data_IF_356626714776
#
_entry.id   IF_356626714776
#
_cell.length_a   1.000
_cell.length_b   1.000
_cell.length_c   1.000
_cell.angle_alpha   90.00
_cell.angle_beta   90.00
_cell.angle_gamma   90.00
#
_symmetry.space_group_name_H-M   'P 1'
#
loop_
_entity.id
_entity.type
_entity.pdbx_description
1 polymer ?
#
# COMPACT_ATOMS: atom_id res chain seq x y z
N UNK A 1 -10.42 -14.53 19.56
CA UNK A 1 -9.31 -13.48 18.80
C UNK A 1 -9.45 -13.99 16.91
N UNK A 2 -9.24 -12.62 16.26
CA UNK A 2 -9.68 -12.76 15.35
C UNK A 2 -8.37 -12.27 14.70
N UNK A 3 -7.68 -12.58 13.96
CA UNK A 3 -6.29 -11.84 12.98
C UNK A 3 -6.58 -11.53 11.62
N UNK A 4 -6.21 -10.25 10.98
CA UNK A 4 -6.60 -10.23 9.92
C UNK A 4 -5.26 -9.54 9.63
N UNK A 5 -4.81 -9.94 8.44
CA UNK A 5 -3.68 -8.79 7.76
C UNK A 5 -3.71 -8.96 5.94
N UNK A 6 -3.06 -7.71 5.67
CA UNK A 6 -3.07 -7.55 4.06
C UNK A 6 -1.71 -7.02 3.77
N UNK A 7 -1.19 -7.67 2.44
CA UNK A 7 -0.21 -6.98 1.89
C UNK A 7 -0.04 -5.80 1.48
N UNK A 8 1.58 -4.98 1.71
CA UNK A 8 1.46 -3.61 0.50
C UNK A 8 1.91 -4.08 -0.61
N UNK A 9 2.32 -2.47 -1.40
CA UNK A 9 2.40 -3.05 -2.82
C UNK A 9 3.41 -2.29 -3.16
N UNK A 10 4.24 -3.02 -4.25
CA UNK A 10 5.53 -2.15 -5.23
C UNK A 10 5.17 -2.03 -6.21
N UNK A 11 5.74 -1.51 -7.11
CA UNK A 11 5.74 -1.20 -8.83
C UNK A 11 4.53 -1.01 -9.13
N UNK A 12 4.00 0.17 -8.70
CA UNK A 12 2.84 0.70 -8.96
C UNK A 12 2.87 1.58 -10.63
N UNK A 13 3.42 0.43 -11.77
CA UNK A 13 2.86 1.17 -12.85
C UNK A 13 1.78 1.92 -13.37
N UNK A 14 1.93 2.84 -13.40
CA UNK A 14 0.62 4.12 -13.78
C UNK A 14 -0.17 4.76 -12.94
N UNK A 15 0.58 4.35 -11.68
CA UNK A 15 0.24 5.15 -10.42
C UNK A 15 -0.25 6.91 -10.71
N UNK A 16 -0.65 7.36 -10.28
CA UNK A 16 -1.28 9.00 -10.62
C UNK A 16 -2.35 8.61 -11.39
N UNK A 17 -2.40 8.06 -12.15
CA UNK A 17 -3.93 7.81 -13.27
C UNK A 17 -5.02 7.03 -12.49
N UNK A 18 -4.71 6.51 -11.63
CA UNK A 18 -5.44 5.84 -10.92
C UNK A 18 -6.86 6.96 -9.63
N UNK A 19 -6.11 8.19 -10.11
CA UNK A 19 -7.17 9.57 -9.28
C UNK A 19 -7.89 10.30 -9.85
N UNK A 20 -8.41 10.79 -9.37
CA UNK A 20 -10.06 11.80 -9.77
C UNK A 20 -9.91 12.48 -10.98
N UNK A 21 -8.13 13.41 -10.89
CA UNK A 21 -7.71 13.86 -11.57
C UNK A 21 -6.77 13.15 -13.15
N UNK A 22 -6.57 12.07 -12.93
CA UNK A 22 -5.75 11.26 -13.45
C UNK A 22 -6.60 10.59 -14.94
N UNK A 23 -7.90 11.28 -15.36
CA UNK A 23 -8.50 10.81 -16.38
C UNK A 23 -8.70 8.89 -16.25
N UNK A 24 -9.10 8.75 -17.19
CA UNK A 24 -9.25 6.65 -17.56
C UNK A 24 -8.06 6.50 -17.06
N UNK A 25 -7.77 5.75 -15.71
CA UNK A 25 -6.68 5.23 -15.17
C UNK A 25 -6.27 3.76 -15.72
N UNK A 26 -5.21 3.72 -15.70
CA UNK A 26 -4.20 2.06 -15.79
C UNK A 26 -3.32 2.32 -14.83
N UNK A 27 -3.26 1.05 -13.84
CA UNK A 27 -2.41 0.94 -13.11
C UNK A 27 -1.64 -0.81 -13.42
N UNK A 28 -0.51 -1.02 -12.72
CA UNK A 28 0.05 -2.34 -12.52
C UNK A 28 0.31 -2.37 -11.38
N UNK A 29 0.05 -3.13 -10.41
CA UNK A 29 1.18 -3.37 -8.87
C UNK A 29 0.86 -4.63 -8.49
N UNK A 30 2.32 -4.61 -7.95
CA UNK A 30 2.47 -5.80 -7.15
C UNK A 30 2.30 -5.89 -5.66
N UNK A 31 1.33 -6.77 -5.10
CA UNK A 31 1.25 -7.20 -3.74
C UNK A 31 2.27 -7.62 -2.84
N UNK A 32 2.93 -7.21 -1.95
CA UNK A 32 4.22 -7.98 -1.27
C UNK A 32 3.94 -7.98 0.12
N UNK A 33 4.58 -9.10 0.67
CA UNK A 33 4.89 -9.43 2.39
C UNK A 33 6.21 -8.98 2.95
N UNK A 34 6.98 -8.85 3.86
CA UNK A 34 5.37 -8.56 5.31
C UNK A 34 4.45 -6.98 4.41
N UNK A 35 3.35 -7.46 5.18
CA UNK A 35 2.59 -6.16 5.46
C UNK A 35 2.22 -5.95 6.31
N UNK A 36 0.66 -5.52 6.55
CA UNK A 36 0.06 -5.05 8.17
C UNK A 36 -0.88 -6.10 8.10
N UNK A 37 -0.62 -6.32 9.84
CA UNK A 37 -0.91 -7.27 10.79
C UNK A 37 -2.16 -6.74 11.32
N UNK A 38 -3.82 -6.94 12.06
CA UNK A 38 -4.39 -6.71 13.06
C UNK A 38 -4.77 -7.39 13.71
N UNK A 39 -4.66 -7.64 15.21
CA UNK A 39 -5.58 -8.55 15.89
C UNK A 39 -6.64 -8.11 16.68
N UNK A 40 -8.07 -8.54 16.79
CA UNK A 40 -9.15 -8.58 17.86
C UNK A 40 -9.21 -9.55 18.81
N UNK A 41 -9.13 -8.51 20.20
CA UNK A 41 -8.83 -9.94 20.95
C UNK A 41 -10.62 -9.19 22.23
N UNK A 42 -11.43 -10.10 22.40
CA UNK A 42 -11.93 -9.74 23.41
C UNK A 42 -11.56 -9.52 24.58
N UNK A 43 -11.89 -8.19 25.45
CA UNK A 43 -11.38 -8.16 27.00
C UNK A 43 -12.22 -8.10 27.43
N UNK A 44 -11.61 -8.23 29.47
CA UNK A 44 -12.58 -7.98 30.34
C UNK A 44 -12.37 -6.32 31.14
N UNK A 45 -13.31 -5.62 31.46
CA UNK A 45 -13.18 -4.46 31.91
C UNK A 45 -14.24 -3.27 31.39
N UNK A 46 -13.78 -1.60 32.10
CA UNK A 46 -14.85 -0.91 31.77
C UNK A 46 -14.50 -0.29 30.48
N UNK A 47 -13.31 -0.63 29.55
CA UNK A 47 -13.08 0.36 29.15
C UNK A 47 -13.59 -0.97 27.41
N UNK A 48 -14.41 -0.38 26.52
CA UNK A 48 -14.96 -1.37 25.43
C UNK A 48 -14.32 -1.46 24.23
N UNK A 49 -13.97 -0.23 24.09
CA UNK A 49 -12.80 -0.61 22.81
C UNK A 49 -11.36 0.12 23.13
N UNK A 50 -10.17 -0.29 23.22
CA UNK A 50 -9.05 -0.26 23.76
C UNK A 50 -8.28 -0.48 21.92
N UNK A 51 -7.79 0.80 21.60
CA UNK A 51 -6.59 0.88 20.57
C UNK A 51 -5.22 0.77 20.62
N UNK A 52 -4.60 -0.20 20.47
CA UNK A 52 -3.28 -0.72 20.20
C UNK A 52 -2.34 -0.24 18.95
N UNK A 53 -1.94 1.03 18.94
CA UNK A 53 -0.89 1.53 17.69
C UNK A 53 0.36 0.90 17.66
N UNK A 54 0.66 -0.59 17.63
CA UNK A 54 1.80 -0.77 17.85
C UNK A 54 3.12 -0.31 17.49
N UNK A 55 3.22 0.12 16.23
CA UNK A 55 4.59 1.04 15.61
C UNK A 55 4.66 2.11 16.16
N UNK A 56 3.72 2.81 16.80
CA UNK A 56 3.71 3.90 17.37
C UNK A 56 3.99 4.34 19.06
N UNK A 57 3.64 2.74 19.41
CA UNK A 57 4.09 2.53 21.03
C UNK A 57 2.37 3.45 21.68
N UNK A 58 1.42 3.19 20.99
CA UNK A 58 0.70 3.62 21.71
C UNK A 58 -0.79 2.83 22.45
N UNK A 59 -1.06 2.94 22.88
CA UNK A 59 -2.43 1.92 23.51
C UNK A 59 -3.44 2.76 24.60
N UNK A 60 -4.81 2.94 24.14
CA UNK A 60 -6.01 4.06 24.78
C UNK A 60 -6.99 3.57 24.08
N UNK A 61 -8.49 3.76 25.48
CA UNK A 61 -9.18 3.60 25.08
C UNK A 61 -10.52 4.16 23.84
N UNK A 62 -10.93 4.08 23.26
CA UNK A 62 -12.06 4.89 22.33
C UNK A 62 -13.18 4.68 22.64
N UNK A 63 -13.96 5.64 22.44
CA UNK A 63 -15.78 5.20 22.43
C UNK A 63 -15.95 5.95 20.77
N UNK A 64 -16.61 4.66 20.28
CA UNK A 64 -17.15 4.77 19.09
C UNK A 64 -17.65 6.01 18.79
N UNK A 65 -17.80 6.66 17.62
CA UNK A 65 -19.06 7.95 17.60
C UNK A 65 -18.89 9.22 17.87
N UNK A 66 -17.98 9.11 19.29
CA UNK A 66 -17.77 10.31 20.21
C UNK A 66 -16.98 11.46 19.44
N UNK A 67 -16.99 12.54 19.61
CA UNK A 67 -16.50 13.80 19.19
C UNK A 67 -15.22 14.11 20.21
N UNK A 68 -14.42 13.51 19.32
CA UNK A 68 -13.11 13.79 19.66
C UNK A 68 -11.69 14.47 18.97
N UNK A 69 -10.34 14.67 19.31
CA UNK A 69 -9.53 14.96 18.85
C UNK A 69 -8.63 13.36 18.44
N UNK A 70 -8.47 12.99 16.68
CA UNK A 70 -8.16 11.84 16.91
C UNK A 70 -6.39 11.83 17.23
N UNK A 71 -6.21 10.67 17.62
CA UNK A 71 -4.43 10.50 17.73
C UNK A 71 -4.17 9.81 16.16
N UNK A 72 -5.01 8.94 16.39
CA UNK A 72 -4.55 7.78 14.54
C UNK A 72 -5.47 8.16 13.82
N UNK A 73 -5.91 9.19 13.39
CA UNK A 73 -7.04 9.40 12.03
C UNK A 73 -7.76 8.06 11.81
N UNK A 74 -6.88 7.68 10.65
CA UNK A 74 -7.32 6.67 9.75
C UNK A 74 -8.00 5.29 10.94
N UNK A 75 -7.01 4.83 11.83
CA UNK A 75 -7.35 3.83 12.84
C UNK A 75 -8.91 4.17 13.29
N UNK A 76 -8.96 5.51 14.15
CA UNK A 76 -10.14 5.50 14.95
C UNK A 76 -11.74 5.75 13.84
N UNK A 77 -11.31 6.22 12.56
CA UNK A 77 -12.48 6.59 11.96
C UNK A 77 -12.48 5.22 10.84
N UNK A 78 -11.96 4.32 10.96
CA UNK A 78 -12.00 2.90 10.83
C UNK A 78 -12.84 1.93 11.98
N UNK A 79 -12.95 2.47 13.47
CA UNK A 79 -13.50 1.98 14.11
C UNK A 79 -14.99 2.92 14.94
N UNK A 80 -15.00 4.16 13.95
CA UNK A 80 -16.69 4.63 14.12
C UNK A 80 -17.03 4.13 13.52
N UNK A 81 -16.52 3.70 12.02
CA UNK A 81 -17.15 3.15 10.66
C UNK A 81 -17.55 2.11 10.71
N UNK A 82 -17.42 1.01 11.56
CA UNK A 82 -17.22 -0.10 11.64
C UNK A 82 -17.11 -0.64 13.09
N UNK A 83 -17.95 0.04 14.53
CA UNK A 83 -17.82 -0.08 15.67
C UNK A 83 -17.87 -1.45 16.16
N UNK A 84 -17.49 -2.12 16.67
CA UNK A 84 -17.50 -3.69 17.67
C UNK A 84 -19.15 -3.99 18.35
N UNK A 85 -19.68 -4.70 18.26
CA UNK A 85 -21.25 -4.74 19.26
C UNK A 85 -20.80 -4.22 20.18
N UNK A 86 -22.04 -3.59 20.61
CA UNK A 86 -22.51 -3.21 22.09
C UNK A 86 -21.94 -3.72 22.92
N UNK A 87 -21.92 -5.25 23.48
CA UNK A 87 -21.90 -6.12 24.39
C UNK A 87 -20.39 -6.41 24.37
N UNK A 88 -19.56 -6.18 23.66
CA UNK A 88 -18.38 -7.03 23.55
C UNK A 88 -17.21 -5.42 23.87
N UNK A 89 -16.36 -5.93 24.85
CA UNK A 89 -14.93 -5.22 25.04
C UNK A 89 -13.99 -5.71 24.43
N UNK A 90 -13.26 -4.79 23.77
CA UNK A 90 -12.20 -5.43 22.51
C UNK A 90 -11.21 -4.82 22.45
N UNK A 91 -9.92 -5.46 22.50
CA UNK A 91 -8.71 -4.66 21.93
C UNK A 91 -8.40 -4.81 20.74
N UNK A 92 -7.63 -3.89 20.06
CA UNK A 92 -7.21 -3.83 18.71
C UNK A 92 -6.01 -3.54 18.51
N UNK A 93 -5.03 -4.61 17.74
CA UNK A 93 -4.02 -4.31 17.90
C UNK A 93 -3.40 -4.02 16.55
N UNK A 94 -2.83 -3.10 15.87
CA UNK A 94 -2.59 -2.66 14.36
C UNK A 94 -1.02 -2.75 14.58
N UNK A 95 0.09 -3.14 13.55
CA UNK A 95 1.19 -3.07 13.53
C UNK A 95 1.46 -3.34 11.72
N UNK A 96 2.36 -2.70 11.60
CA UNK A 96 3.31 -2.47 10.18
C UNK A 96 4.25 -3.15 10.24
N UNK A 97 5.11 -4.13 9.36
CA UNK A 97 5.83 -4.42 9.19
C UNK A 97 7.08 -3.65 8.34
N UNK A 98 6.53 -3.13 8.25
CA UNK A 98 7.14 -1.52 6.85
C UNK A 98 7.23 -0.53 7.68
N UNK A 99 8.47 0.53 7.44
CA UNK A 99 8.33 1.79 8.16
C UNK A 99 6.91 3.22 7.82
N UNK A 100 6.98 3.42 8.43
CA UNK A 100 5.58 4.24 8.13
C UNK A 100 6.46 5.30 7.26
N UNK A 101 5.25 6.01 6.00
CA UNK A 101 5.94 6.62 4.54
C UNK A 101 6.68 6.09 3.94
N UNK A 102 6.64 4.96 3.58
CA UNK A 102 7.87 3.55 2.93
C UNK A 102 6.61 4.49 1.03
N UNK A 103 5.78 4.90 1.54
CA UNK A 103 5.11 5.16 -0.35
C UNK A 103 5.02 3.38 -0.92
N UNK A 104 4.32 2.61 0.33
CA UNK A 104 4.18 1.21 -0.01
C UNK A 104 2.52 0.85 -0.46
N UNK A 105 1.87 2.29 0.09
CA UNK A 105 0.30 1.49 0.13
C UNK A 105 0.23 1.08 1.48
N UNK A 106 1.04 1.50 2.72
CA UNK A 106 1.00 1.15 3.95
C UNK A 106 -0.29 1.52 4.27
N UNK A 107 -0.89 2.93 4.59
CA UNK A 107 -1.75 3.27 4.90
C UNK A 107 -3.38 2.61 4.62
N UNK A 108 -3.56 2.10 3.15
CA UNK A 108 -4.38 1.59 2.82
C UNK A 108 -4.38 0.04 2.83
N UNK A 109 -3.50 -0.67 3.21
CA UNK A 109 -3.06 -2.15 3.61
C UNK A 109 -3.87 -1.98 5.04
N UNK A 110 -3.55 -1.27 6.19
CA UNK A 110 -3.91 -0.62 7.51
C UNK A 110 -5.20 -0.82 7.33
N UNK A 111 -5.68 -0.40 6.68
CA UNK A 111 -7.48 0.44 6.23
C UNK A 111 -7.89 -1.26 5.95
N UNK A 112 -7.76 -1.42 5.15
CA UNK A 112 -7.89 -3.37 4.49
C UNK A 112 -7.99 -4.06 5.41
N UNK A 113 -6.79 -4.24 6.38
CA UNK A 113 -6.77 -4.99 7.09
C UNK A 113 -7.70 -4.72 8.16
N UNK A 114 -7.71 -3.32 8.56
CA UNK A 114 -8.37 -3.00 10.14
C UNK A 114 -9.89 -3.63 9.86
N UNK A 115 -10.24 -3.02 8.80
CA UNK A 115 -11.96 -3.08 8.14
C UNK A 115 -12.23 -4.39 8.37
N UNK A 116 -11.41 -5.30 7.40
CA UNK A 116 -11.06 -6.90 7.50
C UNK A 116 -11.41 -7.22 8.54
N UNK A 117 -10.76 -7.22 9.99
CA UNK A 117 -10.76 -7.58 11.26
C UNK A 117 -12.40 -7.10 12.18
N UNK A 118 -12.70 -6.01 11.71
CA UNK A 118 -13.76 -5.28 12.12
C UNK A 118 -15.30 -5.85 11.66
N UNK A 119 -15.28 -5.92 10.66
CA UNK A 119 -16.19 -6.81 9.70
C UNK A 119 -16.64 -8.23 10.49
N UNK A 120 -15.67 -9.27 10.42
CA UNK A 120 -15.16 -10.59 11.52
C UNK A 120 -16.13 -9.94 12.82
N UNK A 121 -15.62 -9.45 13.16
CA UNK A 121 -16.17 -8.96 15.06
C UNK A 121 -17.39 -8.87 15.12
N UNK A 122 -18.10 -8.24 13.30
CA UNK A 122 -19.03 -7.80 13.72
C UNK A 122 -20.16 -9.39 13.19
N UNK A 123 -19.54 -10.22 12.98
CA UNK A 123 -19.72 -11.52 11.64
C UNK A 123 -20.69 -11.27 10.93
N UNK A 124 -20.07 -10.07 10.18
CA UNK A 124 -20.24 -9.67 8.73
C UNK A 124 -19.53 -10.46 7.58
N UNK A 125 -20.27 -10.55 6.51
CA UNK A 125 -19.20 -10.76 5.38
C UNK A 125 -19.12 -9.69 4.15
N UNK A 126 -17.61 -8.56 3.81
CA UNK A 126 -17.70 -8.35 2.93
C UNK A 126 -16.57 -9.07 1.64
N UNK A 127 -16.87 -8.84 0.73
CA UNK A 127 -16.13 -9.23 -0.91
C UNK A 127 -14.47 -8.11 -0.08
N UNK A 128 -13.47 -8.96 -0.97
CA UNK A 128 -12.23 -7.89 -0.75
C UNK A 128 -12.86 -6.85 -1.54
N UNK A 129 -13.41 -6.48 -2.53
CA UNK A 129 -13.82 -5.30 -3.48
C UNK A 129 -14.15 -4.81 -2.33
N UNK A 130 -15.35 -4.99 -1.75
CA UNK A 130 -16.16 -4.01 -0.90
C UNK A 130 -15.58 -3.73 0.41
N UNK A 131 -14.21 -4.42 0.86
CA UNK A 131 -13.53 -3.79 1.77
C UNK A 131 -12.53 -2.95 1.73
N UNK A 132 -12.05 -2.43 0.05
CA UNK A 132 -11.47 -2.00 -0.87
C UNK A 132 -11.88 -0.49 -0.86
N UNK A 133 -13.01 -0.63 -1.03
CA UNK A 133 -14.03 0.48 -1.70
C UNK A 133 -13.92 1.26 -0.34
N UNK A 134 -14.69 -0.06 0.68
CA UNK A 134 -14.77 0.55 1.92
C UNK A 134 -13.49 1.88 2.69
N UNK A 135 -12.29 1.09 2.77
CA UNK A 135 -10.94 1.88 3.07
C UNK A 135 -10.71 3.11 2.13
N UNK A 136 -11.18 3.12 0.82
CA UNK A 136 -10.96 4.05 0.26
C UNK A 136 -11.99 5.48 0.44
N UNK A 137 -13.38 4.87 1.07
CA UNK A 137 -14.00 6.11 1.44
C UNK A 137 -13.72 7.32 2.49
N UNK A 138 -12.77 5.96 3.48
CA UNK A 138 -12.58 6.03 4.83
C UNK A 138 -11.75 7.24 4.45
N UNK A 139 -10.43 7.02 3.47
CA UNK A 139 -9.65 8.08 3.50
C UNK A 139 -9.70 9.28 3.06
N UNK A 140 -11.02 9.06 1.76
CA UNK A 140 -11.50 10.03 0.69
C UNK A 140 -12.29 11.10 1.02
N UNK A 141 -13.74 10.18 2.12
CA UNK A 141 -14.71 10.82 2.08
C UNK A 141 -15.01 11.42 3.70
N UNK A 142 -14.31 10.58 4.72
CA UNK A 142 -13.88 10.97 5.78
C UNK A 142 -12.76 11.65 6.47
N UNK A 143 -11.89 11.28 5.93
CA UNK A 143 -10.17 11.86 5.97
C UNK A 143 -10.21 13.09 5.47
N UNK A 144 -10.82 13.47 3.90
CA UNK A 144 -10.63 13.98 3.04
C UNK A 144 -9.12 14.00 2.17
N UNK A 145 -8.82 13.34 2.36
CA UNK A 145 -7.52 12.50 2.12
C UNK A 145 -7.52 12.49 0.39
N UNK A 146 -6.32 12.92 -0.27
CA UNK A 146 -6.39 13.21 -1.67
C UNK A 146 -5.54 11.71 -2.22
N UNK A 147 -7.06 10.46 -2.53
CA UNK A 147 -6.25 9.35 -2.34
C UNK A 147 -6.64 8.64 -4.24
N UNK A 148 -5.89 7.57 -4.64
CA UNK A 148 -5.97 7.05 -5.65
C UNK A 148 -7.30 5.19 -5.30
N UNK A 149 -7.99 4.62 -5.45
CA UNK A 149 -8.00 3.19 -5.83
C UNK A 149 -7.12 1.92 -5.45
N UNK A 150 -5.71 2.30 -6.09
CA UNK A 150 -4.94 0.86 -6.32
C UNK A 150 -4.82 0.69 -5.15
N UNK A 151 -4.12 1.41 -4.82
CA UNK A 151 -3.56 0.81 -3.35
C UNK A 151 -4.98 -0.39 -2.12
N UNK A 152 -5.73 0.13 -2.13
CA UNK A 152 -6.71 -0.69 -1.38
C UNK A 152 -7.25 -2.00 -2.08
N UNK A 153 -7.32 -1.75 -3.43
CA UNK A 153 -7.40 -2.83 -4.12
C UNK A 153 -6.11 -3.64 -4.22
N UNK A 154 -4.87 -3.54 -4.37
CA UNK A 154 -3.78 -4.54 -3.78
C UNK A 154 -3.38 -4.67 -2.68
N UNK A 155 -4.02 -4.39 -2.09
CA UNK A 155 -4.09 -4.93 -0.24
C UNK A 155 -5.34 -5.91 -0.03
N UNK A 156 -6.22 -5.50 -0.71
CA UNK A 156 -7.29 -6.65 -0.37
C UNK A 156 -7.70 -7.87 -1.64
N UNK A 157 -6.66 -7.62 -2.72
CA UNK A 157 -6.64 -8.47 -3.74
C UNK A 157 -5.88 -9.63 -3.48
N UNK A 158 -4.04 -9.20 -3.42
CA UNK A 158 -2.93 -9.53 -3.09
C UNK A 158 -2.52 -10.11 -5.03
N UNK A 159 -1.64 -10.51 -5.29
CA UNK A 159 -0.95 -11.04 -6.28
C UNK A 159 -0.43 -10.17 -6.99
N UNK A 160 -0.39 -10.00 -8.41
CA UNK A 160 -0.07 -9.04 -9.29
C UNK A 160 -1.22 -8.22 -9.69
N UNK A 161 -1.81 -7.20 -9.89
CA UNK A 161 -2.70 -6.57 -10.37
C UNK A 161 -3.26 -5.50 -12.30
N UNK A 162 -3.38 -6.10 -12.95
CA UNK A 162 -3.69 -4.96 -13.87
C UNK A 162 -5.22 -3.94 -13.56
N UNK A 163 -5.53 -2.92 -13.29
CA UNK A 163 -6.37 -2.19 -12.82
C UNK A 163 -6.74 -1.20 -14.16
N UNK A 164 -8.35 -0.95 -14.21
CA UNK A 164 -9.06 -0.30 -15.47
C UNK A 164 -9.65 0.35 -14.77
N UNK A 165 -9.31 1.82 -14.51
CA UNK A 165 -10.52 2.88 -13.32
C UNK A 165 -10.91 4.02 -14.33
N UNK A 166 -12.00 3.85 -14.71
CA UNK A 166 -13.08 4.54 -15.40
C UNK A 166 -14.68 3.94 -14.89
N UNK A 167 -15.66 5.52 -14.82
CA UNK A 167 -14.58 6.60 -14.44
C UNK A 167 -13.99 6.31 -12.58
N UNK A 168 -13.49 7.15 -11.97
CA UNK A 168 -13.04 7.05 -11.00
C UNK A 168 -13.89 6.99 -10.40
N UNK A 169 -13.86 6.46 -8.78
CA UNK A 169 -12.97 5.55 -8.37
C UNK A 169 -13.34 4.05 -9.15
N UNK A 170 -14.44 4.04 -9.87
CA UNK A 170 -14.84 2.63 -10.45
C UNK A 170 -13.58 1.89 -10.92
N UNK A 171 -13.03 0.51 -10.68
CA UNK A 171 -12.00 -0.11 -11.16
C UNK A 171 -12.44 -1.72 -11.50
N UNK A 172 -11.77 -1.57 -12.79
CA UNK A 172 -12.09 -3.63 -12.67
C UNK A 172 -10.43 -3.56 -12.40
N UNK A 173 -10.50 -5.27 -11.78
CA UNK A 173 -9.17 -5.85 -11.38
C UNK A 173 -8.71 -6.81 -12.57
N UNK A 174 -8.18 -7.18 -13.13
CA UNK A 174 -7.56 -8.18 -13.64
C UNK A 174 -6.66 -8.89 -13.48
N UNK A 175 -6.38 -10.09 -12.32
CA UNK A 175 -5.69 -10.53 -11.79
C UNK A 175 -4.66 -11.34 -12.78
N UNK A 176 -3.31 -10.83 -12.48
CA UNK A 176 -2.34 -11.35 -13.37
C UNK A 176 -2.11 -12.80 -13.42
N UNK A 177 -0.94 -13.66 -14.60
CA UNK A 177 -0.64 -14.51 -13.73
C UNK A 177 0.52 -14.72 -12.86
N UNK A 178 0.58 -15.84 -12.04
CA UNK A 178 1.62 -15.86 -10.92
C UNK A 178 2.85 -16.29 -11.98
N UNK A 179 4.38 -14.98 -11.40
CA UNK A 179 5.64 -14.97 -11.96
C UNK A 179 6.30 -15.04 -11.07
N UNK A 180 6.72 -16.46 -10.79
CA UNK A 180 8.14 -16.96 -9.66
C UNK A 180 9.00 -16.40 -10.25
N UNK A 181 9.88 -15.85 -11.06
CA UNK A 181 11.19 -15.55 -11.00
C UNK A 181 11.04 -14.26 -10.57
N UNK A 182 9.86 -13.42 -11.11
CA UNK A 182 10.04 -11.68 -10.37
C UNK A 182 10.34 -11.34 -9.46
N UNK A 183 9.69 -12.18 -8.23
CA UNK A 183 10.25 -11.92 -7.18
C UNK A 183 11.94 -12.39 -6.70
N UNK A 184 12.37 -12.88 -6.99
CA UNK A 184 13.51 -13.04 -6.54
C UNK A 184 14.42 -12.54 -7.50
N UNK A 185 14.37 -11.22 -8.15
CA UNK A 185 14.91 -10.05 -8.96
C UNK A 185 14.44 -9.18 -8.40
N UNK A 186 12.85 -8.53 -7.49
CA UNK A 186 12.85 -7.57 -6.81
C UNK A 186 13.66 -7.22 -5.50
N UNK A 187 14.06 -5.93 -5.60
CA UNK A 187 14.89 -5.21 -4.30
C UNK A 187 13.45 -4.02 -4.05
N UNK A 188 13.37 -3.98 -2.92
CA UNK A 188 12.61 -2.80 -2.12
C UNK A 188 13.71 -2.26 -1.20
N UNK A 189 14.11 -0.30 -1.31
CA UNK A 189 15.37 0.40 -0.54
C UNK A 189 13.90 1.05 -0.32
N UNK A 190 13.74 1.28 0.83
CA UNK A 190 13.37 2.26 1.57
C UNK A 190 14.53 3.34 1.89
N UNK A 191 14.15 4.96 1.53
CA UNK A 191 15.33 5.93 1.79
C UNK A 191 15.43 6.37 2.95
N UNK A 192 15.02 5.90 3.91
CA UNK A 192 14.85 6.10 5.11
C UNK A 192 14.67 7.64 5.89
N UNK A 193 13.51 8.53 5.31
CA UNK A 193 12.70 9.41 5.35
C UNK A 193 11.09 8.81 5.22
N UNK A 194 10.12 9.33 5.93
CA UNK A 194 8.84 9.42 5.47
C UNK A 194 8.52 10.32 4.62
N UNK A 195 7.86 9.87 3.73
CA UNK A 195 7.48 10.65 2.39
C UNK A 195 5.87 11.55 2.97
N UNK A 196 6.05 13.08 3.04
CA UNK A 196 4.78 14.03 2.94
C UNK A 196 3.91 13.41 1.78
N UNK A 197 3.12 12.50 1.40
CA UNK A 197 2.54 12.44 0.09
C UNK A 197 1.20 13.98 -0.07
N UNK A 198 1.12 14.39 1.10
CA UNK A 198 0.37 15.67 0.91
C UNK A 198 0.78 17.03 0.06
N UNK A 199 2.42 17.06 0.06
CA UNK A 199 2.84 18.66 -0.17
C UNK A 199 2.40 17.83 -1.36
N UNK A 200 3.13 16.86 -2.03
CA UNK A 200 3.72 16.95 -3.80
C UNK A 200 2.63 16.37 -4.25
N UNK A 201 1.34 16.13 -3.71
CA UNK A 201 -0.04 15.51 -4.70
C UNK A 201 -0.71 16.71 -4.96
N UNK A 202 -0.58 17.98 -3.70
CA UNK A 202 -1.05 19.05 -4.00
C UNK A 202 -0.04 20.09 -5.57
N UNK A 203 1.10 19.82 -5.15
CA UNK A 203 1.82 20.44 -6.29
C UNK A 203 1.81 19.48 -7.56
N UNK A 204 1.58 18.80 -7.88
CA UNK A 204 1.26 17.88 -9.11
C UNK A 204 -0.51 18.64 -9.31
N UNK A 205 -1.01 18.34 -8.57
CA UNK A 205 -2.86 18.88 -8.89
C UNK A 205 -2.47 20.25 -9.31
N UNK A 206 -1.89 21.20 -8.49
CA UNK A 206 -1.86 22.63 -9.20
C UNK A 206 -1.63 22.51 -10.56
N UNK A 207 -0.69 21.55 -10.95
CA UNK A 207 0.52 21.73 -11.98
C UNK A 207 -0.09 20.72 -13.13
N UNK A 208 -1.22 20.02 -13.08
CA UNK A 208 -2.07 19.14 -14.11
C UNK A 208 -2.81 19.88 -15.02
N UNK A 209 -3.40 21.16 -14.82
CA UNK A 209 -3.96 22.07 -15.98
C UNK A 209 -2.87 22.57 -16.83
N UNK A 210 -1.40 22.75 -16.66
CA UNK A 210 -0.61 23.57 -17.54
C UNK A 210 0.58 22.14 -18.16
N UNK A 211 0.32 21.23 -17.74
CA UNK A 211 1.20 20.51 -18.15
C UNK A 211 0.62 19.56 -19.11
N UNK A 212 -0.38 19.25 -19.47
CA UNK A 212 -1.20 18.67 -20.69
C UNK A 212 -1.54 17.14 -20.77
N UNK A 213 -2.25 16.50 -20.83
CA UNK A 213 -2.78 15.03 -20.80
C UNK A 213 -1.55 14.05 -21.70
N UNK A 214 -0.73 14.29 -22.21
CA UNK A 214 0.61 13.73 -22.72
C UNK A 214 1.55 12.84 -21.46
N UNK A 215 1.19 13.69 -20.11
CA UNK A 215 2.04 12.93 -18.75
C UNK A 215 1.59 11.27 -18.34
N UNK A 216 -0.19 11.75 -18.55
CA UNK A 216 -0.84 10.66 -17.85
C UNK A 216 -1.08 9.71 -18.54
N UNK A 217 -1.32 9.86 -20.43
CA UNK A 217 -1.05 9.13 -21.24
C UNK A 217 0.46 7.96 -21.51
N UNK A 218 1.47 8.58 -21.38
CA UNK A 218 2.89 7.97 -20.69
C UNK A 218 2.77 6.97 -19.37
N UNK A 219 1.85 7.17 -18.55
CA UNK A 219 2.08 6.15 -17.19
C UNK A 219 1.10 5.83 -18.17
N UNK A 220 -0.11 5.85 -18.06
CA UNK A 220 -1.22 4.23 -19.05
C UNK A 220 -0.37 3.89 -19.18
N UNK A 221 0.80 3.95 -20.73
CA UNK A 221 1.52 3.10 -21.52
C UNK A 221 2.00 2.28 -20.75
N UNK A 222 2.40 3.14 -19.78
CA UNK A 222 3.84 1.93 -19.29
C UNK A 222 3.15 1.22 -18.27
N UNK A 223 2.26 1.21 -17.53
CA UNK A 223 1.18 0.29 -17.08
C UNK A 223 0.74 -0.98 -18.17
N UNK A 224 0.27 -0.36 -19.33
CA UNK A 224 -0.04 -1.43 -20.42
C UNK A 224 1.40 -2.16 -20.85
N UNK A 225 2.80 -1.81 -20.55
CA UNK A 225 3.75 -2.26 -21.02
C UNK A 225 4.32 -3.32 -20.50
N UNK A 226 3.70 -2.98 -18.95
CA UNK A 226 4.05 -3.86 -17.70
C UNK A 226 3.37 -4.75 -17.72
N UNK A 227 1.90 -4.95 -17.76
CA UNK A 227 0.91 -5.53 -18.38
C UNK A 227 1.44 -6.86 -19.11
N UNK A 228 1.67 -6.52 -20.24
CA UNK A 228 2.17 -7.35 -21.17
C UNK A 228 3.17 -7.83 -21.04
N UNK A 229 3.94 -7.49 -20.80
CA UNK A 229 5.82 -7.84 -19.99
C UNK A 229 5.10 -8.92 -18.83
N UNK A 230 4.35 -8.62 -17.81
CA UNK A 230 3.59 -9.77 -17.12
C UNK A 230 3.35 -11.49 -17.87
N UNK A 231 2.35 -10.68 -18.80
CA UNK A 231 1.58 -11.94 -19.67
C UNK A 231 3.01 -12.95 -20.26
N UNK A 232 4.59 -12.23 -20.93
CA UNK A 232 5.31 -12.80 -21.44
C UNK A 232 6.47 -13.04 -21.08
N UNK A 233 6.44 -13.24 -19.75
CA UNK A 233 7.52 -13.35 -18.80
C UNK A 233 9.00 -12.72 -19.21
N UNK A 234 8.99 -11.55 -19.69
CA UNK A 234 10.23 -11.04 -19.68
C UNK A 234 10.70 -9.51 -19.06
N UNK A 235 11.82 -10.19 -18.17
CA UNK A 235 11.86 -9.72 -17.38
C UNK A 235 12.37 -8.21 -17.80
N UNK A 236 13.44 -7.99 -18.89
CA UNK A 236 13.38 -7.12 -19.69
C UNK A 236 13.16 -5.78 -19.89
N UNK A 237 11.62 -6.30 -20.61
CA UNK A 237 9.92 -5.48 -21.25
C UNK A 237 9.67 -4.86 -19.89
N UNK A 238 9.79 -5.60 -18.47
CA UNK A 238 9.15 -4.86 -17.62
C UNK A 238 9.96 -4.33 -16.51
N UNK A 239 11.06 -4.20 -16.89
CA UNK A 239 12.04 -3.52 -16.40
C UNK A 239 11.93 -2.30 -17.30
N UNK A 240 12.14 -2.27 -18.53
CA UNK A 240 11.87 -1.32 -19.54
C UNK A 240 10.49 -0.41 -18.74
N UNK A 241 9.53 -0.61 -18.70
CA UNK A 241 8.29 -0.31 -18.29
C UNK A 241 8.09 0.86 -16.65
N UNK A 242 9.07 0.00 -16.05
CA UNK A 242 9.53 0.70 -14.73
C UNK A 242 10.00 1.97 -14.61
N UNK A 243 11.05 1.84 -15.37
CA UNK A 243 12.22 3.00 -16.26
C UNK A 243 10.50 4.09 -16.86
N UNK A 244 10.27 3.55 -17.89
CA UNK A 244 9.25 4.78 -18.63
C UNK A 244 8.24 5.32 -17.49
N UNK A 245 7.86 4.35 -16.48
CA UNK A 245 6.99 4.91 -15.53
C UNK A 245 7.79 6.35 -14.78
N UNK A 246 8.61 5.63 -14.34
CA UNK A 246 9.82 6.46 -13.27
C UNK A 246 10.14 8.15 -14.20
N UNK A 247 10.54 8.07 -15.65
CA UNK A 247 10.53 9.07 -16.18
C UNK A 247 9.10 9.65 -16.48
N UNK A 248 8.03 9.18 -16.98
CA UNK A 248 6.81 9.73 -16.68
C UNK A 248 6.27 10.97 -15.54
N UNK A 249 6.51 10.18 -14.23
CA UNK A 249 6.41 10.21 -12.77
C UNK A 249 7.41 11.59 -12.72
N UNK A 250 8.87 11.40 -12.95
CA UNK A 250 9.45 12.73 -13.21
C UNK A 250 9.24 13.69 -13.93
N UNK A 251 8.32 13.32 -15.12
CA UNK A 251 8.03 14.77 -16.21
C UNK A 251 6.25 15.02 -15.20
N UNK A 252 5.98 14.48 -14.08
CA UNK A 252 4.55 15.27 -13.70
C UNK A 252 5.04 16.72 -12.70
N UNK A 253 6.55 16.01 -12.13
CA UNK A 253 6.95 17.61 -11.30
C UNK A 253 8.47 16.64 -10.98
N UNK A 254 9.46 17.75 -11.07
CA UNK A 254 11.12 16.85 -11.27
C UNK A 254 10.97 16.18 -10.06
N UNK A 255 10.71 16.95 -8.85
CA UNK A 255 11.10 16.59 -7.45
C UNK A 255 10.21 15.06 -6.96
N UNK A 256 9.73 14.53 -7.83
CA UNK A 256 9.09 13.32 -7.20
C UNK A 256 10.15 12.50 -7.60
N UNK A 257 11.27 12.53 -8.53
CA UNK A 257 12.49 11.63 -8.10
C UNK A 257 13.64 12.18 -7.19
N UNK A 258 13.42 12.20 -6.07
CA UNK A 258 14.27 13.03 -5.36
C UNK A 258 15.74 12.69 -5.11
N UNK A 259 16.76 13.29 -4.61
CA UNK A 259 17.97 12.84 -4.66
C UNK A 259 18.41 11.58 -4.35
N UNK A 260 17.96 10.98 -2.78
CA UNK A 260 18.17 10.09 -2.86
C UNK A 260 17.94 8.90 -3.20
N UNK A 261 16.60 9.49 -4.05
CA UNK A 261 16.13 7.66 -5.04
C UNK A 261 17.16 7.53 -6.23
N UNK A 262 17.20 9.23 -6.98
CA UNK A 262 18.30 9.27 -7.95
C UNK A 262 19.43 8.42 -7.60
N UNK A 263 20.56 8.47 -6.14
CA UNK A 263 22.15 8.01 -5.93
C UNK A 263 21.49 6.57 -6.10
N UNK A 264 20.65 6.05 -5.50
CA UNK A 264 19.70 4.68 -5.22
C UNK A 264 20.30 4.08 -6.64
N UNK A 265 19.33 4.40 -7.38
CA UNK A 265 19.10 4.46 -9.22
C UNK A 265 20.22 4.14 -9.46
N UNK A 266 21.36 5.30 -9.86
CA UNK A 266 22.56 5.49 -10.16
C UNK A 266 23.48 4.24 -9.90
N UNK A 267 23.72 3.59 -8.62
CA UNK A 267 24.23 2.82 -8.03
C UNK A 267 23.55 1.09 -8.49
N UNK A 268 22.17 1.49 -8.58
CA UNK A 268 21.36 0.25 -9.52
C UNK A 268 22.12 -0.23 -10.40
N UNK A 269 21.78 0.90 -11.01
CA UNK A 269 22.02 1.11 -12.18
C UNK A 269 23.75 0.29 -12.96
N UNK A 270 24.61 0.71 -12.24
CA UNK A 270 26.12 0.35 -12.11
C UNK A 270 26.32 -1.38 -11.56
N UNK A 271 25.13 -1.80 -11.36
CA UNK A 271 25.06 -3.38 -10.41
C UNK A 271 24.53 -3.73 -11.37
N UNK A 272 24.14 -4.11 -12.61
CA UNK A 272 23.70 -4.36 -13.49
C UNK A 272 21.78 -4.53 -13.40
N UNK A 273 21.23 -3.35 -12.69
CA UNK A 273 20.02 -3.09 -12.45
C UNK A 273 18.84 -2.71 -14.06
N UNK A 274 18.04 -3.67 -14.31
CA UNK A 274 17.40 -3.44 -15.74
C UNK A 274 15.97 -3.00 -16.06
N UNK A 275 16.11 -2.35 -14.25
CA UNK A 275 14.64 -1.44 -14.17
C UNK A 275 14.68 -0.91 -12.43
N UNK A 276 13.93 0.32 -12.59
CA UNK A 276 13.56 1.07 -11.41
C UNK A 276 12.14 1.65 -11.07
N UNK A 277 11.72 1.36 -10.04
CA UNK A 277 10.37 2.47 -9.98
C UNK A 277 10.30 3.13 -8.45
N UNK A 278 9.88 4.40 -8.71
CA UNK A 278 9.49 5.35 -7.29
C UNK A 278 8.17 4.78 -7.26
N UNK A 279 8.42 4.11 -5.90
CA UNK A 279 6.40 3.84 -5.37
C UNK A 279 6.09 4.80 -5.24
N UNK A 280 4.82 4.46 -5.22
CA UNK A 280 3.63 6.01 -4.78
C UNK A 280 3.83 7.06 -5.47
N UNK A 281 3.33 8.16 -4.61
CA UNK A 281 3.51 9.51 -5.22
C UNK A 281 5.05 9.91 -5.93
N UNK A 282 6.20 9.06 -4.67
CA UNK A 282 7.72 9.73 -5.34
C UNK A 282 7.75 10.90 -3.98
N UNK A 283 8.80 11.93 -4.26
CA UNK A 283 9.17 13.04 -3.91
C UNK A 283 10.38 12.68 -2.75
N UNK A 284 10.99 13.30 -1.62
CA UNK A 284 11.96 13.67 -1.05
C UNK A 284 11.35 12.03 -0.03
N UNK A 285 12.35 11.11 -0.11
CA UNK A 285 11.85 10.03 1.18
C UNK A 285 11.10 8.79 0.11
N UNK A 286 10.52 8.15 1.24
CA UNK A 286 9.49 7.03 0.45
C UNK A 286 10.81 5.63 0.08
N UNK A 287 9.99 4.86 -1.04
CA UNK A 287 10.44 3.94 -1.27
C UNK A 287 11.09 3.76 -3.11
N UNK A 288 12.18 3.09 -3.50
CA UNK A 288 12.04 2.80 -4.55
C UNK A 288 12.21 1.22 -4.77
N UNK A 289 11.29 0.81 -6.20
CA UNK A 289 11.68 -0.80 -6.69
C UNK A 289 12.48 -0.84 -7.55
N UNK A 290 13.72 -1.78 -7.06
CA UNK A 290 14.48 -2.09 -8.38
C UNK A 290 14.54 -3.32 -8.95
N UNK A 291 14.63 -3.69 -10.36
CA UNK A 291 14.77 -5.20 -10.51
C UNK A 291 16.12 -5.43 -11.30
N UNK A 292 16.84 -6.53 -10.16
CA UNK A 292 17.58 -6.95 -10.99
C UNK A 292 17.96 -7.61 -12.07
N UNK A 293 19.07 -8.11 -13.14
CA UNK A 293 18.92 -9.04 -14.47
C UNK A 293 19.46 -10.23 -13.91
N UNK A 294 20.09 -10.71 -12.76
CA UNK A 294 20.67 -11.67 -12.11
C UNK A 294 19.68 -11.96 -10.28
N UNK A 295 20.01 -12.55 -10.16
CA UNK A 295 19.83 -12.91 -8.05
C UNK A 295 21.23 -12.53 -7.84
N UNK A 296 22.38 -12.80 -8.61
CA UNK A 296 23.78 -12.41 -8.06
C UNK A 296 24.07 -10.85 -8.11
N UNK A 297 23.46 -10.19 -9.06
CA UNK A 297 23.02 -8.56 -9.41
C UNK A 297 22.53 -7.86 -7.99
N UNK A 298 21.43 -8.75 -7.84
CA UNK A 298 20.55 -8.22 -6.74
C UNK A 298 20.96 -8.49 -5.47
N UNK A 299 21.90 -9.47 -5.28
CA UNK A 299 22.67 -9.74 -3.80
C UNK A 299 23.58 -8.50 -3.92
N UNK A 300 24.59 -8.18 -4.86
CA UNK A 300 25.49 -7.27 -4.91
C UNK A 300 25.09 -5.76 -4.81
N UNK A 301 23.38 -5.61 -5.59
CA UNK A 301 23.14 -4.23 -5.42
C UNK A 301 22.53 -4.18 -3.73
N UNK A 302 22.43 -5.04 -3.17
CA UNK A 302 21.61 -4.57 -1.39
C UNK A 302 22.72 -4.23 -0.72
N UNK A 303 23.92 -5.77 -1.14
CA UNK A 303 24.71 -4.85 -0.10
C UNK A 303 26.05 -3.71 -0.03
N UNK A 304 25.61 -3.09 -1.54
CA UNK A 304 25.81 -1.96 -2.23
C UNK A 304 25.39 -0.75 -1.29
N UNK A 305 23.65 -0.84 -1.41
CA UNK A 305 22.61 0.15 -0.85
C UNK A 305 22.77 -0.31 0.63
N UNK A 306 23.05 -0.78 1.22
CA UNK A 306 23.68 -0.66 2.85
C UNK A 306 25.10 -0.22 3.29
N UNK A 307 25.94 -0.40 2.33
CA UNK A 307 27.02 0.70 2.65
C UNK A 307 27.41 2.34 1.98
N UNK A 308 25.90 2.20 1.23
CA UNK A 308 25.80 3.57 0.47
C UNK A 308 25.64 5.03 1.67
N UNK A 309 24.53 4.44 2.25
CA UNK A 309 24.06 5.38 3.49
C UNK A 309 23.21 4.46 5.04
N UNK A 310 23.44 5.06 5.90
CA UNK A 310 23.01 4.12 6.78
C UNK A 310 21.44 4.51 7.20
N UNK A 311 20.74 5.38 6.42
CA UNK A 311 19.40 5.80 6.55
C UNK A 311 19.01 4.65 5.74
N UNK A 312 19.54 4.25 4.57
CA UNK A 312 18.90 3.42 3.23
C UNK A 312 18.57 1.70 4.11
N UNK A 313 17.73 1.34 4.28
CA UNK A 313 16.83 0.25 4.56
C UNK A 313 16.53 -0.83 3.34
N UNK A 314 17.27 -1.74 2.79
CA UNK A 314 16.73 -2.65 2.04
C UNK A 314 15.77 -4.04 2.99
N UNK A 315 14.15 -3.86 2.27
CA UNK A 315 13.04 -4.22 2.97
C UNK A 315 13.19 -5.84 2.17
N UNK A 316 13.04 -6.74 3.44
CA UNK A 316 12.90 -7.98 2.62
C UNK A 316 11.39 -8.40 2.30
N UNK A 317 11.36 -8.33 0.91
CA UNK A 317 10.09 -8.66 0.50
C UNK A 317 9.86 -9.72 -0.63
N UNK A 318 8.74 -10.09 -0.14
CA UNK A 318 8.27 -11.99 -1.23
C UNK A 318 6.75 -11.74 -1.33
N UNK A 319 6.64 -12.06 -3.49
CA UNK A 319 5.37 -11.07 -3.80
C UNK A 319 4.49 -12.10 -3.06
N UNK A 320 2.99 -11.48 -2.71
CA UNK A 320 1.96 -12.22 -2.08
C UNK A 320 1.17 -12.50 -2.98
N UNK A 321 0.59 -14.02 -3.18
CA UNK A 321 -0.26 -14.85 -3.88
C UNK A 321 -1.57 -14.10 -3.16
N UNK A 322 -1.98 -13.48 -2.21
CA UNK A 322 -3.00 -13.33 -1.62
C UNK A 322 -3.18 -11.88 -1.11
N UNK A 323 -3.84 -11.62 -0.92
CA UNK A 323 -4.73 -10.18 -0.30
C UNK A 323 -5.11 -10.22 0.97
N UNK A 324 -6.28 -9.66 1.31
CA UNK A 324 -6.70 -9.58 2.46
C UNK A 324 -6.92 -10.99 3.25
N UNK A 325 -6.15 -11.40 4.63
CA UNK A 325 -6.75 -12.82 5.24
C UNK A 325 -7.08 -12.30 6.33
N UNK A 326 -8.00 -13.25 7.17
CA UNK A 326 -9.31 -12.85 8.28
C UNK A 326 -9.07 -14.44 8.59
N UNK A 327 -8.25 -14.34 10.14
CA UNK A 327 -8.63 -15.49 10.39
C UNK A 327 -9.46 -15.93 11.84
N UNK A 328 -9.66 -16.63 12.47
CA UNK A 328 -10.27 -17.32 13.44
C UNK A 328 -11.70 -16.45 13.94
N UNK A 329 -12.17 -16.71 14.83
CA UNK A 329 -13.91 -16.26 15.60
C UNK A 329 -13.74 -15.71 17.01
N UNK A 330 -14.45 -14.59 17.57
CA UNK A 330 -14.43 -13.98 18.93
C UNK A 330 -15.23 -15.51 19.20
N UNK A 331 -14.71 -15.87 20.32
CA UNK A 331 -15.25 -17.42 21.50
C UNK A 331 -16.42 -16.42 21.80
N UNK A 332 -17.15 -17.15 21.76
CA UNK A 332 -18.79 -17.16 22.43
C UNK A 332 -18.66 -16.96 23.85
N UNK A 333 -19.39 -16.10 24.55
CA UNK A 333 -18.92 -16.44 26.31
C UNK A 333 -19.12 -17.51 26.44
N UNK A 334 -18.54 -18.20 27.30
CA UNK A 334 -18.95 -19.23 28.49
C UNK A 334 -20.03 -18.64 29.00
N UNK A 335 -21.73 -19.21 29.25
CA UNK A 335 -22.68 -18.95 29.66
C UNK A 335 -22.32 -18.55 30.86
N UNK A 336 -22.17 -17.45 31.80
CA UNK A 336 -22.09 -17.45 33.10
C UNK A 336 -22.82 -18.62 34.34
N UNK A 337 -22.05 -19.13 34.67
CA UNK A 337 -22.40 -19.96 35.57
C UNK A 337 -23.23 -20.09 36.98
N UNK A 338 -23.75 -18.71 36.59
CA UNK A 338 -24.62 -18.34 37.55
C UNK A 338 -26.08 -17.40 37.19
N UNK A 339 -25.79 -17.86 35.85
CA UNK A 339 -28.01 -17.48 35.86
C UNK A 339 -28.66 -18.42 36.07
#
# INVERSE_FOLDING_TARGET
MIDASAPIRICDNGGWTDTWFGGPGRVLNIAVTPGVAVSVRTTAGPDRVVLVAESFGDRYPIVPGASRVARHPLLEAAIDAFPPPGDLAVEISVRSAVPAGCSTGTSAAVAVALLGGLVAVRSEELSPRDVAYAAHRLEVETLGVQSGIQDQLSAAFGGINYLEIDPYPEATVYPMPAWEELGPRLTLVFLGRAHDSWAVHRQVIEGVGSRGSGVFSRLRDAAVAARDAVFARDLDAFGRAMVANTEAQKSLHPELVGVDARRVIEVAAAQGAIGWKINGAGGDGGSVTILSATREAKEALEHRVAVLDTRYLVLPIQVSTVGLQVRGALSARDPDPAA
#
